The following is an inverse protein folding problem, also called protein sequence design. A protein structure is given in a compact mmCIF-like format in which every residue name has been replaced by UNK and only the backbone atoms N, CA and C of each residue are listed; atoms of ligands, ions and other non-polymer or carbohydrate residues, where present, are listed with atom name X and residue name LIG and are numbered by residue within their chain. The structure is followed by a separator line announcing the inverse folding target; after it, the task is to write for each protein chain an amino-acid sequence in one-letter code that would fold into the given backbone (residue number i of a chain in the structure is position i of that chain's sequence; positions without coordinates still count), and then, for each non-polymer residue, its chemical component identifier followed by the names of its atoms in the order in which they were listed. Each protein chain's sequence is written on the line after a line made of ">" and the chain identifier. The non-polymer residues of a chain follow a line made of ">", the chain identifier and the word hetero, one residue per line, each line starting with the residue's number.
data_IF_372323986677
#
_entry.id   IF_372323986677
#
_cell.length_a   1.000
_cell.length_b   1.000
_cell.length_c   1.000
_cell.angle_alpha   90.00
_cell.angle_beta   90.00
_cell.angle_gamma   90.00
#
_symmetry.space_group_name_H-M   'P 1'
#
loop_
_entity.id
_entity.type
_entity.pdbx_description
1 polymer ?
#
# COMPACT_ATOMS: atom_id res chain seq x y z
N UNK A 1 12.60 -7.03 2.86
CA UNK A 1 13.14 -7.91 3.24
C UNK A 1 12.77 -7.84 5.03
N UNK A 2 11.46 -8.14 5.43
CA UNK A 2 11.47 -7.61 6.98
C UNK A 2 11.90 -9.37 7.36
N UNK A 3 12.79 -8.98 8.64
CA UNK A 3 13.30 -10.29 9.46
C UNK A 3 14.84 -10.68 8.69
N UNK A 4 15.10 -10.11 7.55
CA UNK A 4 16.15 -11.25 7.16
C UNK A 4 17.71 -11.29 8.55
N UNK A 5 18.17 -10.22 9.26
CA UNK A 5 18.72 -10.10 9.92
C UNK A 5 18.47 -11.79 11.07
N UNK A 6 17.10 -11.65 11.73
CA UNK A 6 17.05 -13.21 12.29
C UNK A 6 17.25 -14.35 11.36
N UNK A 7 16.78 -14.58 10.53
CA UNK A 7 17.09 -16.07 9.30
C UNK A 7 18.23 -15.97 9.44
N UNK A 8 19.34 -15.17 9.28
CA UNK A 8 21.01 -15.32 9.32
C UNK A 8 21.37 -15.35 10.46
N UNK A 9 20.89 -14.92 11.87
CA UNK A 9 21.26 -15.38 13.18
C UNK A 9 20.63 -16.48 13.47
N UNK A 10 19.83 -17.34 12.83
CA UNK A 10 19.40 -18.37 13.01
C UNK A 10 19.92 -19.66 12.28
N UNK A 11 20.65 -19.38 11.28
CA UNK A 11 20.95 -19.75 10.15
C UNK A 11 19.76 -20.78 9.40
N UNK A 12 19.01 -20.03 9.36
CA UNK A 12 17.38 -20.57 8.32
C UNK A 12 17.07 -20.18 7.19
N UNK A 13 18.37 -20.00 6.35
CA UNK A 13 18.48 -19.02 5.41
C UNK A 13 18.00 -19.94 4.16
N UNK A 14 18.28 -21.79 4.38
CA UNK A 14 18.18 -22.69 3.52
C UNK A 14 16.72 -23.15 3.32
N UNK A 15 16.21 -23.05 4.73
CA UNK A 15 14.65 -23.06 5.07
C UNK A 15 13.68 -22.40 4.11
N UNK A 16 14.06 -21.38 4.53
CA UNK A 16 13.45 -19.86 3.89
C UNK A 16 13.48 -19.68 2.44
N UNK A 17 14.52 -20.17 1.85
CA UNK A 17 14.93 -20.20 0.47
C UNK A 17 13.83 -21.25 -0.13
N UNK A 18 14.03 -22.43 0.38
CA UNK A 18 13.13 -23.62 0.23
C UNK A 18 11.31 -23.19 0.41
N UNK A 19 11.30 -22.48 1.44
CA UNK A 19 9.52 -22.37 1.59
C UNK A 19 9.72 -21.38 0.31
N UNK A 20 10.64 -20.37 -0.44
CA UNK A 20 10.36 -19.71 -0.95
C UNK A 20 10.02 -20.02 -2.77
N UNK A 21 11.37 -21.19 -2.81
CA UNK A 21 10.82 -21.81 -4.17
C UNK A 21 9.61 -22.67 -4.06
N UNK A 22 9.34 -22.64 -3.08
CA UNK A 22 7.97 -24.30 -3.27
C UNK A 22 6.91 -22.64 -3.67
N UNK A 23 6.33 -22.04 -2.72
CA UNK A 23 5.91 -20.49 -3.48
C UNK A 23 5.73 -20.02 -5.04
N UNK A 24 7.34 -20.02 -5.14
CA UNK A 24 7.44 -19.75 -6.36
C UNK A 24 6.80 -20.82 -7.63
N UNK A 25 7.26 -22.54 -7.28
CA UNK A 25 7.08 -23.40 -7.91
C UNK A 25 5.29 -23.26 -8.20
N UNK A 26 4.51 -22.73 -7.35
CA UNK A 26 3.05 -23.09 -7.22
C UNK A 26 2.67 -21.82 -8.11
N UNK A 27 2.99 -20.60 -8.31
CA UNK A 27 2.87 -19.39 -8.77
C UNK A 27 2.95 -19.95 -10.38
N UNK A 28 4.48 -20.14 -10.59
CA UNK A 28 4.51 -21.33 -12.31
C UNK A 28 3.85 -21.99 -12.44
N UNK A 29 4.03 -23.17 -11.41
CA UNK A 29 2.41 -24.14 -12.34
C UNK A 29 0.93 -23.05 -12.43
N UNK A 30 0.27 -22.46 -11.75
CA UNK A 30 -0.44 -21.91 -12.13
C UNK A 30 -0.66 -21.18 -13.41
N UNK A 31 0.30 -20.43 -13.41
CA UNK A 31 0.68 -20.01 -15.06
C UNK A 31 1.11 -21.06 -16.22
N UNK A 32 1.58 -21.76 -16.14
CA UNK A 32 1.93 -23.10 -16.71
C UNK A 32 0.65 -23.93 -17.54
N UNK A 33 -0.35 -23.74 -16.44
CA UNK A 33 -1.82 -24.38 -16.51
C UNK A 33 -2.46 -23.55 -17.73
N UNK A 34 -2.38 -21.81 -17.37
CA UNK A 34 -2.67 -20.93 -18.20
C UNK A 34 -2.22 -21.34 -19.64
N UNK A 35 -1.06 -21.43 -19.70
CA UNK A 35 -0.11 -21.65 -20.75
C UNK A 35 -0.36 -22.44 -21.62
N UNK A 36 -0.55 -23.98 -20.97
CA UNK A 36 -1.23 -25.14 -21.27
C UNK A 36 -2.76 -24.81 -22.22
N UNK A 37 -3.19 -23.90 -21.37
CA UNK A 37 -4.65 -24.16 -21.90
C UNK A 37 -4.50 -22.72 -23.38
N UNK A 38 -3.64 -21.96 -23.26
CA UNK A 38 -3.99 -21.15 -24.86
C UNK A 38 -3.10 -22.14 -25.85
N UNK A 39 -1.96 -22.63 -25.66
CA UNK A 39 -1.41 -23.67 -26.56
C UNK A 39 -2.34 -24.56 -27.10
N UNK A 40 -2.79 -25.44 -26.17
CA UNK A 40 -4.68 -26.33 -26.76
C UNK A 40 -5.52 -25.65 -27.37
N UNK A 41 -5.64 -24.36 -27.29
CA UNK A 41 -6.90 -23.48 -27.80
C UNK A 41 -5.98 -23.24 -29.12
N UNK A 42 -4.85 -22.54 -29.12
CA UNK A 42 -3.89 -22.15 -30.50
C UNK A 42 -4.03 -23.28 -31.23
N UNK A 43 -3.20 -24.72 -30.53
CA UNK A 43 -3.06 -25.79 -31.64
C UNK A 43 -4.81 -26.15 -32.11
N UNK A 44 -5.68 -26.11 -31.33
CA UNK A 44 -7.56 -26.71 -31.68
C UNK A 44 -7.10 -25.22 -32.90
N UNK A 45 -7.61 -24.27 -33.05
CA UNK A 45 -7.65 -23.64 -33.74
C UNK A 45 -6.80 -23.40 -34.86
N UNK A 46 -5.81 -23.98 -35.04
CA UNK A 46 -4.56 -24.18 -36.31
C UNK A 46 -4.88 -25.33 -36.87
N UNK A 47 -5.93 -26.33 -35.75
CA UNK A 47 -5.62 -27.49 -37.03
C UNK A 47 -7.34 -27.25 -38.06
N UNK A 48 -8.27 -26.44 -36.88
CA UNK A 48 -9.68 -26.33 -37.75
C UNK A 48 -9.29 -25.02 -38.73
N UNK A 49 -8.55 -23.93 -38.78
CA UNK A 49 -8.20 -23.22 -39.76
C UNK A 49 -7.37 -24.18 -41.01
N UNK A 50 -6.51 -25.32 -40.94
CA UNK A 50 -5.73 -25.87 -41.37
C UNK A 50 -6.56 -27.05 -42.44
N UNK A 51 -7.84 -27.28 -41.83
CA UNK A 51 -8.85 -28.30 -42.64
C UNK A 51 -9.63 -27.52 -43.09
N UNK A 52 -10.60 -26.38 -42.82
CA UNK A 52 -11.04 -25.24 -43.50
C UNK A 52 -10.31 -24.90 -44.75
N UNK A 53 -9.13 -24.45 -44.44
CA UNK A 53 -8.63 -23.78 -45.83
C UNK A 53 -8.53 -25.26 -46.89
N UNK A 54 -7.94 -26.59 -46.92
CA UNK A 54 -7.96 -27.22 -47.51
C UNK A 54 -9.12 -27.94 -48.02
N UNK A 55 -10.11 -27.65 -47.30
CA UNK A 55 -11.40 -28.26 -48.03
C UNK A 55 -12.10 -26.97 -48.90
N UNK A 56 -11.86 -25.97 -48.42
CA UNK A 56 -12.21 -24.41 -49.59
C UNK A 56 -11.31 -24.95 -50.63
N UNK A 57 -9.77 -25.17 -50.69
CA UNK A 57 -9.59 -25.29 -51.87
C UNK A 57 -9.36 -26.58 -52.75
N UNK A 58 -9.56 -27.49 -51.56
CA UNK A 58 -10.43 -28.78 -52.47
C UNK A 58 -12.09 -28.58 -53.37
N UNK A 59 -12.79 -27.95 -52.62
CA UNK A 59 -14.12 -27.93 -53.22
C UNK A 59 -14.27 -26.29 -54.52
N UNK A 60 -13.33 -25.98 -54.28
CA UNK A 60 -12.96 -24.98 -55.11
C UNK A 60 -12.66 -25.60 -56.06
N UNK A 61 -11.16 -26.33 -56.31
CA UNK A 61 -10.68 -26.44 -57.55
C UNK A 61 -11.65 -27.42 -58.42
N UNK A 62 -12.47 -28.27 -57.45
CA UNK A 62 -13.53 -29.52 -58.31
C UNK A 62 -14.39 -28.39 -59.48
N UNK A 63 -15.29 -27.27 -58.49
CA UNK A 63 -16.20 -26.37 -59.14
C UNK A 63 -15.32 -25.56 -60.22
N UNK A 64 -13.87 -25.12 -60.17
CA UNK A 64 -13.23 -24.65 -61.30
C UNK A 64 -12.93 -25.62 -62.47
N UNK A 65 -12.82 -26.63 -62.29
CA UNK A 65 -12.55 -28.04 -63.22
C UNK A 65 -13.87 -28.63 -63.44
N UNK A 66 -15.14 -28.04 -63.48
CA UNK A 66 -16.37 -29.06 -63.52
C UNK A 66 -17.36 -27.95 -64.69
N UNK A 67 -16.64 -26.84 -64.84
CA UNK A 67 -17.30 -25.52 -65.72
C UNK A 67 -18.45 -25.35 -65.73
N UNK A 68 -18.20 -25.08 -64.27
CA UNK A 68 -19.40 -24.27 -63.41
C UNK A 68 -18.62 -22.61 -63.65
N UNK A 69 -19.70 -21.74 -63.67
CA UNK A 69 -18.64 -20.60 -63.94
C UNK A 69 -18.10 -19.57 -63.27
N UNK A 70 -17.54 -20.35 -62.34
CA UNK A 70 -16.68 -20.06 -61.39
C UNK A 70 -15.06 -20.35 -61.74
N UNK A 71 -14.64 -18.68 -61.89
CA UNK A 71 -13.39 -18.50 -62.17
C UNK A 71 -12.30 -18.59 -60.84
N UNK A 72 -11.17 -19.10 -61.18
CA UNK A 72 -9.93 -18.84 -60.24
C UNK A 72 -9.82 -17.55 -59.48
N UNK A 73 -10.22 -16.82 -59.89
CA UNK A 73 -10.30 -15.57 -59.37
C UNK A 73 -11.31 -14.99 -58.16
N UNK A 74 -12.62 -15.66 -58.77
CA UNK A 74 -13.38 -15.98 -57.58
C UNK A 74 -12.80 -16.66 -56.26
N UNK A 75 -12.36 -17.84 -56.52
CA UNK A 75 -11.70 -18.53 -55.56
C UNK A 75 -10.72 -17.85 -54.80
N UNK A 76 -9.90 -16.99 -55.02
CA UNK A 76 -9.07 -16.06 -54.42
C UNK A 76 -9.70 -15.22 -53.69
N UNK A 77 -10.75 -14.54 -54.31
CA UNK A 77 -12.01 -13.57 -53.78
C UNK A 77 -12.46 -14.20 -52.53
N UNK A 78 -13.14 -15.31 -52.42
CA UNK A 78 -13.52 -16.49 -51.60
C UNK A 78 -12.57 -16.74 -50.09
N UNK A 79 -11.16 -17.40 -50.45
CA UNK A 79 -10.66 -17.54 -49.81
C UNK A 79 -10.12 -16.51 -48.94
N UNK A 80 -9.57 -15.42 -49.77
CA UNK A 80 -9.41 -14.18 -48.74
C UNK A 80 -10.63 -13.42 -47.41
N UNK A 81 -12.07 -13.68 -48.15
CA UNK A 81 -12.97 -13.30 -47.26
C UNK A 81 -13.55 -14.05 -46.19
N UNK A 82 -13.19 -15.48 -46.37
CA UNK A 82 -13.47 -16.25 -45.32
C UNK A 82 -12.29 -16.51 -44.29
N UNK A 83 -10.92 -16.12 -44.50
CA UNK A 83 -9.83 -15.56 -43.79
C UNK A 83 -10.08 -14.34 -43.39
N UNK A 84 -10.68 -13.01 -43.58
CA UNK A 84 -11.63 -12.20 -43.40
C UNK A 84 -12.06 -12.42 -42.21
N UNK A 85 -13.43 -13.16 -42.42
CA UNK A 85 -14.56 -13.88 -41.34
C UNK A 85 -13.78 -14.53 -40.03
N UNK A 86 -12.83 -15.50 -40.69
CA UNK A 86 -11.93 -16.21 -39.45
C UNK A 86 -11.40 -15.61 -38.86
N UNK A 87 -10.52 -14.67 -39.18
CA UNK A 87 -10.13 -13.90 -38.41
C UNK A 87 -10.32 -12.86 -37.47
N UNK A 88 -11.74 -11.99 -37.50
CA UNK A 88 -12.44 -11.29 -37.14
C UNK A 88 -13.46 -12.14 -35.86
N UNK A 89 -13.57 -13.27 -36.10
CA UNK A 89 -14.35 -14.79 -35.26
C UNK A 89 -13.03 -14.87 -34.20
N UNK A 90 -12.33 -15.24 -34.44
CA UNK A 90 -11.04 -15.98 -33.24
C UNK A 90 -10.94 -14.61 -32.78
N UNK A 91 -10.36 -13.57 -33.11
CA UNK A 91 -10.09 -11.89 -32.34
C UNK A 91 -11.41 -11.74 -31.48
N UNK A 92 -12.82 -11.72 -31.60
CA UNK A 92 -13.80 -12.08 -31.01
C UNK A 92 -13.43 -12.45 -29.57
N UNK A 93 -13.02 -14.02 -29.69
CA UNK A 93 -12.95 -14.97 -28.71
C UNK A 93 -11.64 -14.07 -27.73
N UNK A 94 -10.99 -13.24 -28.68
CA UNK A 94 -9.13 -13.25 -27.50
C UNK A 94 -9.86 -12.17 -27.08
N UNK A 95 -10.70 -11.13 -27.53
CA UNK A 95 -11.20 -10.04 -26.75
C UNK A 95 -12.35 -10.24 -25.09
N UNK A 96 -13.00 -11.40 -25.81
CA UNK A 96 -13.62 -12.21 -24.46
C UNK A 96 -12.84 -12.51 -23.41
N UNK A 97 -11.88 -12.86 -23.58
CA UNK A 97 -10.57 -13.66 -22.38
C UNK A 97 -10.09 -12.51 -21.79
N UNK A 98 -9.41 -11.37 -22.79
CA UNK A 98 -8.70 -10.47 -22.43
C UNK A 98 -9.46 -9.03 -21.85
N UNK A 99 -11.04 -9.08 -21.55
CA UNK A 99 -12.15 -8.58 -20.61
C UNK A 99 -12.30 -9.01 -19.69
N UNK A 100 -12.16 -10.63 -19.46
CA UNK A 100 -11.91 -11.21 -18.37
C UNK A 100 -11.22 -11.04 -17.35
N UNK A 101 -9.80 -11.07 -17.88
CA UNK A 101 -8.32 -11.04 -17.67
C UNK A 101 -8.62 -9.50 -16.93
N UNK A 102 -8.71 -7.99 -17.46
CA UNK A 102 -9.35 -6.99 -16.88
C UNK A 102 -10.04 -7.28 -15.79
N UNK A 103 -11.43 -7.54 -15.98
CA UNK A 103 -12.14 -7.79 -14.75
C UNK A 103 -11.47 -7.90 -13.39
N UNK A 104 -10.89 -9.00 -13.31
CA UNK A 104 -9.84 -9.40 -12.07
C UNK A 104 -8.73 -8.40 -11.95
N UNK A 105 -8.09 -7.90 -12.73
CA UNK A 105 -7.45 -6.17 -12.36
C UNK A 105 -8.46 -5.36 -11.74
N UNK A 106 -9.21 -5.42 -12.35
CA UNK A 106 -10.07 -4.58 -11.63
C UNK A 106 -10.58 -4.85 -10.61
N UNK A 107 -11.37 -5.85 -10.04
CA UNK A 107 -11.18 -6.34 -8.85
C UNK A 107 -10.41 -5.83 -7.81
N UNK A 108 -8.91 -6.19 -7.79
CA UNK A 108 -7.83 -5.92 -6.70
C UNK A 108 -7.98 -4.43 -6.12
N UNK A 109 -7.93 -4.12 -7.77
CA UNK A 109 -7.50 -1.73 -7.62
C UNK A 109 -9.31 -1.62 -6.91
N UNK A 110 -10.15 -2.12 -7.03
CA UNK A 110 -11.33 -1.77 -6.25
C UNK A 110 -11.32 -1.62 -4.69
N UNK A 111 -10.59 -2.92 -4.38
CA UNK A 111 -10.41 -3.31 -3.04
C UNK A 111 -9.98 -2.17 -2.36
N UNK A 112 -9.00 -1.54 -3.15
CA UNK A 112 -7.56 -0.20 -2.19
C UNK A 112 -8.38 0.96 -2.22
N UNK A 113 -9.28 1.02 -3.74
CA UNK A 113 -10.11 2.16 -3.91
C UNK A 113 -11.17 2.70 -3.05
N UNK A 114 -12.48 1.55 -3.17
CA UNK A 114 -13.41 1.47 -2.36
C UNK A 114 -13.26 1.30 -0.74
N UNK A 115 -11.67 0.97 -0.54
CA UNK A 115 -12.04 0.89 1.38
C UNK A 115 -12.33 2.47 1.46
N UNK A 116 -12.99 2.04 2.87
CA UNK A 116 -13.45 3.67 2.99
C UNK A 116 -12.10 4.48 3.72
N UNK A 117 -12.51 5.75 3.45
CA UNK A 117 -11.69 6.25 3.83
C UNK A 117 -11.31 6.78 5.88
N UNK A 118 -10.54 6.83 6.01
CA UNK A 118 -10.44 7.04 7.65
C UNK A 118 -11.78 8.03 8.47
N UNK A 119 -12.74 7.83 8.87
CA UNK A 119 -13.50 8.60 9.39
C UNK A 119 -13.32 9.43 10.28
N UNK A 120 -13.95 10.33 10.54
CA UNK A 120 -14.32 12.04 11.28
C UNK A 120 -12.92 12.56 11.21
N UNK A 121 -12.12 12.36 9.75
CA UNK A 121 -10.84 13.46 10.01
C UNK A 121 -11.37 14.54 9.84
N UNK A 122 -12.19 15.34 9.07
CA UNK A 122 -12.58 16.32 8.81
C UNK A 122 -14.51 16.70 9.01
N UNK A 123 -14.39 17.67 9.89
CA UNK A 123 -16.21 17.54 10.30
C UNK A 123 -16.23 19.34 10.69
N UNK A 124 -17.72 19.58 10.68
CA UNK A 124 -18.53 20.69 10.60
C UNK A 124 -18.36 21.42 11.71
N UNK A 125 -17.35 21.35 12.40
CA UNK A 125 -16.56 21.91 13.69
C UNK A 125 -16.10 23.07 13.65
N UNK A 126 -16.40 24.60 13.49
CA UNK A 126 -16.19 25.69 13.49
C UNK A 126 -15.49 26.56 14.85
N UNK A 127 -15.68 25.82 15.81
CA UNK A 127 -15.38 26.26 17.19
C UNK A 127 -13.82 26.48 16.96
N UNK A 128 -13.47 27.41 18.04
CA UNK A 128 -11.39 27.86 18.45
C UNK A 128 -12.04 26.18 18.98
N UNK A 129 -10.29 26.53 18.81
CA UNK A 129 -9.74 24.70 19.56
C UNK A 129 -10.09 24.90 21.55
N UNK A 130 -10.65 23.59 21.79
CA UNK A 130 -11.06 23.46 23.11
C UNK A 130 -9.76 23.44 23.53
N UNK A 131 -10.06 23.73 24.75
CA UNK A 131 -8.80 23.23 26.10
C UNK A 131 -8.51 22.17 26.19
N UNK A 132 -7.44 21.51 26.31
CA UNK A 132 -6.21 20.26 26.24
C UNK A 132 -7.11 19.64 27.16
N UNK A 133 -7.70 19.44 27.65
CA UNK A 133 -8.31 18.34 28.96
C UNK A 133 -8.96 17.42 28.23
N UNK A 134 -8.83 16.05 28.67
CA UNK A 134 -8.93 14.74 28.15
C UNK A 134 -9.74 14.13 28.74
N UNK A 135 -11.38 13.18 28.65
CA UNK A 135 -12.21 12.95 29.22
C UNK A 135 -12.30 11.76 28.61
N UNK A 136 -12.29 10.63 29.06
CA UNK A 136 -12.74 8.91 28.39
C UNK A 136 -13.57 8.45 29.25
N UNK A 137 -14.72 8.34 28.90
CA UNK A 137 -16.10 7.75 29.41
C UNK A 137 -16.47 6.49 29.09
N UNK A 138 -16.38 5.11 30.06
CA UNK A 138 -17.15 3.97 29.58
C UNK A 138 -16.21 3.35 28.26
N UNK A 139 -14.94 3.53 28.03
CA UNK A 139 -14.04 3.11 26.90
C UNK A 139 -13.95 1.57 26.89
N UNK A 140 -14.68 0.96 25.81
CA UNK A 140 -14.38 -0.56 25.35
C UNK A 140 -13.48 -0.47 24.21
N UNK A 141 -12.81 -1.18 24.01
CA UNK A 141 -12.14 -1.57 22.80
C UNK A 141 -11.63 -3.13 22.68
N UNK A 142 -11.20 -4.15 21.13
CA UNK A 142 -11.03 -4.98 21.18
C UNK A 142 -10.45 -5.14 19.66
N UNK A 143 -9.64 -6.14 19.20
CA UNK A 143 -9.06 -5.83 17.86
C UNK A 143 -10.11 -6.17 16.92
N UNK A 144 -10.89 -7.49 16.97
CA UNK A 144 -11.67 -7.89 15.96
C UNK A 144 -13.39 -8.50 16.77
N UNK A 145 -13.91 -8.88 16.23
CA UNK A 145 -15.53 -9.03 17.03
C UNK A 145 -14.99 -10.73 17.19
N UNK A 146 -15.30 -11.01 18.37
CA UNK A 146 -15.33 -12.33 19.18
C UNK A 146 -13.47 -12.06 19.80
N UNK A 147 -12.69 -11.56 19.81
CA UNK A 147 -11.71 -11.46 20.96
C UNK A 147 -12.14 -11.04 21.77
N UNK A 148 -11.08 -10.78 22.73
CA UNK A 148 -10.97 -10.57 24.21
C UNK A 148 -10.67 -8.99 24.39
N UNK A 149 -11.70 -8.71 25.32
CA UNK A 149 -11.50 -6.92 25.74
C UNK A 149 -9.97 -7.06 25.77
N UNK A 150 -9.39 -5.71 25.20
CA UNK A 150 -8.68 -5.29 25.76
C UNK A 150 -8.43 -3.84 26.83
N UNK A 151 -9.41 -3.52 26.76
CA UNK A 151 -9.82 -2.43 27.00
C UNK A 151 -11.24 -2.46 27.67
N UNK A 152 -11.69 -1.91 28.78
CA UNK A 152 -13.16 -2.36 28.86
C UNK A 152 -13.78 -1.81 30.38
N UNK A 153 -14.76 -0.60 30.22
CA UNK A 153 -15.18 0.01 31.04
C UNK A 153 -14.14 1.11 32.07
N UNK A 154 -13.44 1.88 31.21
CA UNK A 154 -12.47 2.45 31.23
C UNK A 154 -12.85 3.88 31.42
N UNK A 155 -12.99 4.63 32.41
CA UNK A 155 -12.86 5.97 32.57
C UNK A 155 -11.46 6.57 32.68
N UNK A 156 -11.33 7.67 32.71
CA UNK A 156 -10.18 8.49 32.95
C UNK A 156 -10.61 9.90 32.61
N UNK A 157 -9.97 10.98 33.48
CA UNK A 157 -10.19 12.54 33.34
C UNK A 157 -8.86 12.79 33.37
N UNK A 158 -7.97 13.64 32.34
CA UNK A 158 -6.86 14.41 32.46
C UNK A 158 -7.54 16.25 32.42
N UNK A 159 -6.79 16.71 33.29
CA UNK A 159 -6.89 18.34 33.49
C UNK A 159 -5.78 18.95 32.40
N UNK A 160 -6.13 19.80 32.04
CA UNK A 160 -4.95 20.79 31.02
C UNK A 160 -4.13 20.92 32.25
N UNK A 161 -2.77 20.30 31.48
CA UNK A 161 -1.37 21.12 32.25
C UNK A 161 -0.82 19.30 32.51
N UNK A 162 -2.28 18.58 33.38
CA UNK A 162 -1.86 17.75 33.99
C UNK A 162 -0.63 16.41 33.36
N UNK A 163 0.12 15.98 33.71
CA UNK A 163 1.02 14.84 33.45
C UNK A 163 0.42 13.62 33.95
N UNK A 164 0.55 12.88 33.22
CA UNK A 164 -0.20 11.61 33.45
C UNK A 164 0.45 10.42 32.99
N UNK A 165 1.10 9.86 34.12
CA UNK A 165 2.03 7.72 33.69
C UNK A 165 1.38 6.65 33.83
N UNK A 166 1.25 5.98 32.79
CA UNK A 166 0.14 5.00 32.42
C UNK A 166 1.72 4.14 32.43
N UNK A 167 0.81 2.99 33.64
CA UNK A 167 1.66 2.11 34.29
C UNK A 167 1.16 1.06 34.70
N UNK A 168 2.26 -0.56 34.16
CA UNK A 168 1.37 -1.85 34.33
C UNK A 168 1.99 -2.82 33.33
N UNK A 169 2.24 -3.88 33.63
CA UNK A 169 3.13 -5.39 32.98
C UNK A 169 2.42 -4.92 31.18
N UNK A 170 3.29 -5.58 30.67
CA UNK A 170 3.69 -5.37 29.40
C UNK A 170 2.28 -6.34 28.52
N UNK A 171 1.70 -6.35 27.55
CA UNK A 171 0.36 -6.73 27.33
C UNK A 171 -0.77 -6.42 27.54
N UNK A 172 -0.84 -5.93 28.71
CA UNK A 172 -2.18 -4.81 29.15
C UNK A 172 -2.65 -3.80 28.61
N UNK A 173 -2.37 -3.56 26.92
CA UNK A 173 -3.12 -2.52 26.42
C UNK A 173 -2.64 -1.09 26.83
N UNK A 174 -1.52 -0.78 27.13
CA UNK A 174 -1.14 0.63 27.71
C UNK A 174 -0.80 1.45 25.84
N UNK A 175 -0.24 1.04 24.98
CA UNK A 175 0.10 0.92 24.08
C UNK A 175 -1.22 1.22 23.29
N UNK A 176 -2.21 0.50 22.79
CA UNK A 176 -3.69 0.40 22.71
C UNK A 176 -4.40 1.51 23.44
N UNK A 177 -4.26 2.10 24.80
CA UNK A 177 -4.93 3.04 24.94
C UNK A 177 -4.24 4.34 24.37
N UNK A 178 -2.91 4.20 24.63
CA UNK A 178 -2.11 6.23 23.73
C UNK A 178 -2.76 5.58 22.28
N UNK A 179 -3.03 4.35 21.71
CA UNK A 179 -3.45 4.33 19.95
C UNK A 179 -4.83 5.08 20.17
N UNK A 180 -5.77 4.93 20.75
CA UNK A 180 -7.10 5.22 21.02
C UNK A 180 -7.07 6.57 21.41
N UNK A 181 -6.08 7.22 22.18
CA UNK A 181 -5.82 9.09 23.06
C UNK A 181 -5.72 9.88 21.20
N UNK A 182 -4.37 9.28 20.67
CA UNK A 182 -4.48 9.94 19.80
C UNK A 182 -5.37 9.91 18.59
N UNK A 183 -6.25 9.25 18.67
CA UNK A 183 -7.03 8.91 17.71
C UNK A 183 -6.78 7.87 16.69
N UNK A 184 -5.78 7.03 16.78
CA UNK A 184 -5.30 6.22 15.23
C UNK A 184 -6.01 4.92 15.60
N UNK A 185 -7.26 4.56 16.62
CA UNK A 185 -8.08 3.20 16.69
C UNK A 185 -9.27 4.21 17.26
N UNK A 186 -10.58 3.84 16.93
CA UNK A 186 -11.66 3.76 17.07
C UNK A 186 -12.46 3.16 18.20
N UNK A 187 -12.72 3.47 19.45
CA UNK A 187 -13.51 2.73 20.51
C UNK A 187 -14.77 2.42 19.95
N UNK A 188 -14.80 1.22 20.09
CA UNK A 188 -16.07 0.07 19.85
C UNK A 188 -17.74 0.85 21.13
N UNK A 189 -17.08 0.82 22.38
CA UNK A 189 -18.10 0.98 23.25
C UNK A 189 -17.56 2.96 24.12
N UNK A 190 -18.16 3.50 24.68
CA UNK A 190 -18.23 4.80 25.30
C UNK A 190 -17.44 6.04 24.56
N UNK A 191 -16.43 7.27 24.50
CA UNK A 191 -16.11 8.18 23.99
C UNK A 191 -15.17 8.44 24.27
N UNK A 192 -14.27 9.21 23.98
CA UNK A 192 -13.38 10.38 24.08
C UNK A 192 -13.52 11.64 24.00
N UNK A 193 -13.27 12.59 25.11
CA UNK A 193 -13.96 14.32 25.11
C UNK A 193 -12.88 15.09 24.95
N UNK A 194 -12.48 15.85 24.39
CA UNK A 194 -11.28 16.56 24.40
C UNK A 194 -12.14 18.39 24.57
N UNK A 195 -11.55 18.85 25.97
CA UNK A 195 -12.06 20.03 26.34
C UNK A 195 -13.73 20.18 26.03
N UNK A 196 -14.33 18.96 26.90
CA UNK A 196 -15.87 18.70 26.87
C UNK A 196 -16.32 18.62 25.45
N UNK A 197 -15.72 18.17 24.79
CA UNK A 197 -16.31 17.94 22.94
C UNK A 197 -15.60 16.45 22.49
N UNK A 198 -16.57 15.91 22.19
CA UNK A 198 -16.73 14.82 21.48
C UNK A 198 -15.88 14.63 20.32
N UNK A 199 -14.44 13.35 20.24
CA UNK A 199 -12.84 13.56 19.45
C UNK A 199 -13.90 13.54 18.11
N UNK A 200 -15.09 12.53 17.81
CA UNK A 200 -15.90 12.23 16.48
C UNK A 200 -16.70 13.70 15.63
N UNK A 201 -16.28 14.20 17.20
CA UNK A 201 -17.42 15.74 16.63
C UNK A 201 -16.17 17.07 16.29
N UNK A 202 -15.48 16.83 17.48
CA UNK A 202 -13.63 17.93 16.85
C UNK A 202 -13.73 17.64 15.42
N UNK A 203 -13.19 16.16 15.05
CA UNK A 203 -12.56 15.57 13.68
C UNK A 203 -10.79 15.64 14.09
N UNK A 204 -10.60 14.20 13.73
CA UNK A 204 -9.21 14.27 13.70
C UNK A 204 -8.29 14.79 13.31
N UNK A 205 -8.33 16.06 12.44
CA UNK A 205 -7.18 16.73 11.84
C UNK A 205 -7.11 17.99 12.82
N UNK A 206 -8.40 18.61 13.46
CA UNK A 206 -8.21 19.76 14.30
C UNK A 206 -8.25 19.01 15.54
N UNK A 207 -7.56 18.27 16.04
CA UNK A 207 -7.19 17.41 17.31
C UNK A 207 -6.08 17.14 17.07
N UNK A 208 -5.20 16.51 16.13
CA UNK A 208 -4.01 16.00 15.90
C UNK A 208 -2.99 17.73 15.46
N UNK A 209 -3.56 18.71 14.99
CA UNK A 209 -3.18 19.70 15.37
C UNK A 209 -2.54 20.26 16.90
N UNK A 210 -3.16 20.01 17.39
CA UNK A 210 -2.51 20.15 19.26
C UNK A 210 -1.89 18.95 19.89
N UNK A 211 -1.98 18.12 19.13
CA UNK A 211 -1.13 16.91 19.38
C UNK A 211 0.56 16.49 19.12
N UNK A 212 1.11 16.35 20.35
CA UNK A 212 2.81 16.13 19.45
C UNK A 212 2.59 14.18 20.31
N UNK A 213 2.77 13.55 19.22
CA UNK A 213 3.38 11.76 20.04
C UNK A 213 4.52 11.66 19.73
N UNK A 214 5.11 10.89 20.16
CA UNK A 214 6.40 10.08 20.23
C UNK A 214 6.31 8.56 20.33
N UNK A 215 6.36 7.51 19.42
CA UNK A 215 5.65 5.92 19.77
C UNK A 215 6.72 5.62 19.80
N UNK A 216 7.00 4.17 20.73
CA UNK A 216 8.16 3.32 20.57
C UNK A 216 8.33 3.05 19.30
N UNK A 217 8.18 3.03 18.39
CA UNK A 217 8.19 2.09 16.72
C UNK A 217 8.33 3.03 15.60
N UNK A 218 8.94 4.03 16.07
CA UNK A 218 8.78 5.43 15.10
C UNK A 218 9.68 4.80 13.65
N UNK A 219 9.10 5.49 12.48
CA UNK A 219 10.35 4.74 11.46
C UNK A 219 10.83 6.67 10.94
N UNK A 220 11.46 6.27 10.68
CA UNK A 220 12.56 7.31 9.54
C UNK A 220 12.25 7.26 8.25
N UNK A 221 12.08 8.29 7.75
CA UNK A 221 11.87 8.31 6.08
C UNK A 221 13.21 8.59 5.81
N UNK A 222 13.43 7.95 4.06
CA UNK A 222 14.56 8.13 3.55
C UNK A 222 14.33 9.70 2.88
N UNK A 223 15.50 10.53 3.61
CA UNK A 223 15.84 11.60 3.21
C UNK A 223 16.97 12.27 4.32
N UNK A 224 17.00 13.63 4.38
CA UNK A 224 18.40 14.10 5.31
C UNK A 224 17.25 14.30 6.85
N UNK A 225 18.25 14.42 8.04
CA UNK A 225 17.81 14.73 9.40
C UNK A 225 17.12 15.86 9.43
N UNK A 226 17.38 16.96 8.79
CA UNK A 226 16.83 18.16 8.47
C UNK A 226 15.15 17.63 7.98
N UNK A 227 15.09 16.99 7.16
CA UNK A 227 13.49 16.89 6.67
C UNK A 227 12.92 15.99 7.46
N UNK A 228 13.33 15.11 8.06
CA UNK A 228 12.82 14.07 9.19
C UNK A 228 12.54 14.90 10.46
N UNK A 229 13.32 15.88 11.25
CA UNK A 229 13.10 16.96 11.64
C UNK A 229 11.57 17.74 11.65
N UNK A 230 11.62 18.44 10.18
CA UNK A 230 11.01 19.23 9.77
C UNK A 230 9.14 18.13 9.17
N UNK A 231 9.47 16.89 9.36
CA UNK A 231 8.80 16.36 8.47
C UNK A 231 8.17 16.17 7.59
N UNK A 232 9.12 17.49 6.47
CA UNK A 232 8.79 17.33 5.10
C UNK A 232 7.74 18.78 4.93
N UNK A 233 7.38 19.24 6.02
CA UNK A 233 6.75 20.68 5.99
C UNK A 233 7.49 21.72 4.71
N UNK A 234 6.99 22.29 3.99
CA UNK A 234 7.29 23.28 3.38
C UNK A 234 7.24 24.43 3.90
N UNK A 235 7.27 24.48 4.90
CA UNK A 235 6.96 25.92 6.11
C UNK A 235 8.37 25.58 7.36
N UNK A 236 8.78 24.72 7.34
CA UNK A 236 9.76 24.69 8.01
C UNK A 236 10.95 25.05 8.23
N UNK A 237 11.05 26.48 8.35
CA UNK A 237 12.31 27.16 8.25
C UNK A 237 13.61 26.31 8.75
N UNK A 238 14.62 26.69 8.58
CA UNK A 238 15.89 25.98 9.47
C UNK A 238 16.38 26.46 10.52
N UNK A 239 15.80 27.70 11.01
CA UNK A 239 16.09 27.86 12.36
C UNK A 239 14.75 27.21 13.24
N UNK A 240 13.65 27.18 13.07
CA UNK A 240 12.95 26.00 13.18
C UNK A 240 13.47 24.91 14.11
N UNK A 241 14.26 24.39 12.81
CA UNK A 241 14.62 22.78 12.97
C UNK A 241 15.80 22.83 13.39
N UNK A 242 16.62 23.44 13.76
CA UNK A 242 17.62 23.87 14.71
C UNK A 242 17.25 24.14 16.01
N UNK A 243 16.36 24.72 15.94
CA UNK A 243 15.81 24.92 18.09
C UNK A 243 14.84 23.71 18.19
N UNK A 244 14.36 22.52 17.29
CA UNK A 244 13.67 21.53 17.92
C UNK A 244 14.78 20.45 18.04
N UNK A 245 15.84 20.76 17.35
CA UNK A 245 17.04 19.57 17.36
C UNK A 245 17.77 19.67 18.56
N UNK A 246 18.07 21.29 18.90
CA UNK A 246 18.48 21.50 20.24
C UNK A 246 17.26 21.14 21.61
N UNK A 247 16.38 21.33 21.58
CA UNK A 247 15.28 21.38 22.45
C UNK A 247 15.16 19.68 23.07
N UNK A 248 15.47 18.52 21.71
CA UNK A 248 15.53 17.14 21.95
C UNK A 248 17.18 16.84 22.21
N UNK A 249 18.23 17.46 21.99
CA UNK A 249 19.56 17.19 22.99
C UNK A 249 20.39 16.47 21.48
N UNK A 250 19.93 16.49 20.47
CA UNK A 250 20.35 15.85 19.36
C UNK A 250 21.38 16.32 18.48
N UNK A 251 21.29 18.08 18.20
CA UNK A 251 21.84 18.63 17.90
C UNK A 251 23.66 18.73 17.55
N UNK A 252 24.23 18.39 18.69
CA UNK A 252 25.55 18.38 18.95
C UNK A 252 25.83 16.90 18.64
N UNK A 253 25.07 15.74 18.46
CA UNK A 253 25.35 14.31 17.61
C UNK A 253 25.41 14.42 16.18
N UNK A 254 24.62 15.26 16.03
CA UNK A 254 24.01 15.66 14.40
C UNK A 254 25.20 16.54 13.44
N UNK A 255 25.57 17.64 14.39
CA UNK A 255 26.99 17.92 14.02
C UNK A 255 28.19 17.59 13.71
N UNK A 256 28.33 16.76 15.15
CA UNK A 256 29.51 15.80 15.32
C UNK A 256 29.53 14.77 13.67
N UNK A 257 28.55 14.62 13.42
CA UNK A 257 28.24 13.21 12.12
C UNK A 257 29.46 13.70 11.38
N UNK A 258 30.13 12.97 11.34
CA UNK A 258 30.75 13.28 9.55
C UNK A 258 30.62 13.23 8.31
N UNK A 259 29.37 13.45 7.83
CA UNK A 259 28.40 13.94 6.99
C UNK A 259 27.31 14.50 7.23
N UNK A 260 27.88 15.63 7.92
CA UNK A 260 27.02 16.70 8.87
C UNK A 260 26.15 17.95 7.47
N UNK A 261 26.97 17.89 6.31
CA UNK A 261 26.94 18.88 5.36
C UNK A 261 25.73 18.18 4.65
N UNK A 262 25.21 16.76 4.32
CA UNK A 262 24.30 15.82 3.82
C UNK A 262 23.49 15.51 4.96
N UNK A 263 23.20 15.63 6.27
CA UNK A 263 23.09 15.60 7.27
C UNK A 263 21.65 17.07 7.26
N UNK A 264 22.45 18.02 6.81
CA UNK A 264 21.68 20.01 7.13
C UNK A 264 20.91 20.35 5.43
N UNK A 265 21.42 20.03 4.68
CA UNK A 265 21.21 20.08 3.34
C UNK A 265 21.34 19.56 1.94
N UNK A 266 20.64 19.81 0.81
CA UNK A 266 21.06 20.30 -0.20
C UNK A 266 21.99 21.82 -0.47
N UNK A 267 22.25 22.53 0.45
CA UNK A 267 22.34 23.94 0.36
C UNK A 267 23.16 24.90 1.49
N UNK A 268 23.28 23.94 2.77
CA UNK A 268 23.61 24.33 4.33
C UNK A 268 25.43 23.45 4.29
N UNK A 269 26.73 23.94 3.43
CA UNK A 269 27.58 24.29 3.33
C UNK A 269 28.46 25.56 4.32
N UNK A 270 28.91 25.33 5.04
CA UNK A 270 29.91 26.51 5.78
C UNK A 270 30.89 25.50 5.86
N UNK A 271 32.36 25.46 5.42
CA UNK A 271 33.41 24.32 5.76
C UNK A 271 33.38 24.66 6.94
N UNK A 272 33.88 23.33 7.66
CA UNK A 272 34.19 22.99 8.81
C UNK A 272 35.51 23.31 8.88
N UNK A 273 36.19 24.26 9.89
CA UNK A 273 37.22 24.39 10.21
C UNK A 273 37.82 23.37 10.72
N UNK A 274 38.98 22.66 9.45
CA UNK A 274 39.97 21.60 10.09
C UNK A 274 40.51 21.61 11.43
N UNK A 275 40.01 21.14 12.23
CA UNK A 275 40.61 20.02 13.32
C UNK A 275 42.34 20.09 13.34
N UNK A 276 42.94 21.31 13.52
CA UNK A 276 44.74 20.92 13.59
C UNK A 276 45.06 20.12 14.71
N UNK A 277 45.59 18.76 14.12
CA UNK A 277 46.55 17.77 14.22
C UNK A 277 47.20 18.74 14.60
N UNK A 278 47.55 18.69 16.24
CA UNK A 278 49.13 18.45 17.05
C UNK A 278 49.53 17.56 17.64
N UNK A 279 50.71 17.22 17.66
CA UNK A 279 51.48 16.18 17.93
C UNK A 279 51.49 16.31 19.71
#
# INVERSE_FOLDING_TARGET
>A
MRGATTIRLHNQSAAQSARYMNATTDTLNRGLVVQKLNLIFGSANTLIFGLENTAIYWVGALMVLGGADFSAGMLIAFTMYCGMFTSRASSLVDYAVQVKMLRLQGQRLADIVLTPPERHVETNYAGPLPEPSIQVRNLGFRYAEGERWVIRHLDLDIAAGESVAIAGPSGLGKTTLAKLLLGLLEPQEGEIRIGGIELKRLGKRAYRAMLGAVLQDDTLFAGSIADNIGFFDPEATPLRIEAAARLAQIHSDIVACRWAITVWSATWARPCPAASASA
#
